data_IF_900928421919
#
_entry.id   IF_900928421919
#
_cell.length_a   1.000
_cell.length_b   1.000
_cell.length_c   1.000
_cell.angle_alpha   90.00
_cell.angle_beta   90.00
_cell.angle_gamma   90.00
#
_symmetry.space_group_name_H-M   'P 1'
#
loop_
_entity.id
_entity.type
_entity.pdbx_description
1 polymer ?
#
# COMPACT_ATOMS: atom_id res chain seq x y z
N UNK A 1 10.21 -3.98 -35.17
CA UNK A 1 8.54 -4.18 -34.91
C UNK A 1 7.67 -5.06 -33.70
N UNK A 2 8.61 -5.37 -33.24
CA UNK A 2 8.17 -6.30 -31.72
C UNK A 2 7.95 -5.90 -30.17
N UNK A 3 8.49 -4.35 -30.53
CA UNK A 3 8.65 -4.25 -29.02
C UNK A 3 7.22 -3.26 -28.22
N UNK A 4 6.27 -2.92 -29.49
CA UNK A 4 4.83 -2.36 -29.15
C UNK A 4 3.98 -3.29 -28.80
N UNK A 5 4.53 -4.67 -29.35
CA UNK A 5 3.32 -5.80 -29.35
C UNK A 5 3.14 -6.43 -27.62
N UNK A 6 4.51 -6.42 -26.84
CA UNK A 6 4.33 -7.10 -25.53
C UNK A 6 3.24 -5.85 -25.21
N UNK A 7 3.41 -4.98 -24.57
CA UNK A 7 3.28 -3.80 -23.75
C UNK A 7 1.97 -3.33 -24.83
N UNK A 8 1.22 -3.20 -25.76
CA UNK A 8 0.18 -3.26 -25.80
C UNK A 8 -0.63 -4.62 -25.78
N UNK A 9 -0.43 -5.97 -25.73
CA UNK A 9 -0.85 -6.85 -25.52
C UNK A 9 -0.97 -7.01 -23.84
N UNK A 10 0.04 -6.79 -23.25
CA UNK A 10 -0.23 -6.94 -21.47
C UNK A 10 -1.12 -5.61 -21.08
N UNK A 11 -1.69 -4.36 -21.83
CA UNK A 11 -2.44 -3.10 -21.13
C UNK A 11 -3.90 -3.60 -21.37
N UNK A 12 -4.07 -4.00 -22.63
CA UNK A 12 -6.11 -4.16 -22.35
C UNK A 12 -6.40 -5.49 -22.57
N UNK A 13 -5.70 -6.44 -22.82
CA UNK A 13 -6.18 -7.81 -22.17
C UNK A 13 -5.86 -8.74 -21.67
N UNK A 14 -4.87 -8.45 -20.25
CA UNK A 14 -4.39 -8.54 -19.71
C UNK A 14 -4.90 -8.39 -17.82
N UNK A 15 -4.77 -7.13 -17.68
CA UNK A 15 -5.33 -6.47 -16.30
C UNK A 15 -6.89 -5.75 -16.22
N UNK A 16 -7.26 -5.85 -15.05
CA UNK A 16 -8.98 -5.75 -15.17
C UNK A 16 -8.86 -4.34 -14.06
N UNK A 17 -7.73 -4.12 -13.39
CA UNK A 17 -7.67 -2.55 -12.90
C UNK A 17 -6.10 -2.23 -12.85
N UNK A 18 -6.20 -1.24 -12.15
CA UNK A 18 -4.97 -0.36 -11.77
C UNK A 18 -4.39 -0.99 -10.60
N UNK A 19 -4.89 -0.88 -10.24
CA UNK A 19 -3.88 -2.02 -8.59
C UNK A 19 -3.29 -2.74 -8.20
N UNK A 20 -2.53 -3.96 -7.30
CA UNK A 20 -1.59 -4.40 -6.55
C UNK A 20 -2.27 -6.00 -7.08
N UNK A 21 -3.00 -6.10 -6.97
CA UNK A 21 -3.76 -7.66 -6.99
C UNK A 21 -3.88 -8.08 -8.11
N UNK A 22 -4.79 -7.48 -8.74
CA UNK A 22 -5.29 -7.70 -10.32
C UNK A 22 -4.66 -6.77 -11.25
N UNK A 23 -4.11 -5.77 -10.73
CA UNK A 23 -3.70 -4.68 -11.83
C UNK A 23 -2.28 -4.58 -12.39
N UNK A 24 -1.89 -3.22 -13.00
CA UNK A 24 -0.98 -2.99 -14.09
C UNK A 24 0.15 -2.82 -13.02
N UNK A 25 0.06 -2.09 -12.03
CA UNK A 25 1.02 -2.10 -10.71
C UNK A 25 1.63 -3.15 -9.92
N UNK A 26 1.00 -4.71 -10.08
CA UNK A 26 1.76 -5.88 -10.02
C UNK A 26 2.67 -6.17 -10.91
N UNK A 27 2.64 -5.83 -12.09
CA UNK A 27 3.20 -5.96 -13.20
C UNK A 27 4.76 -5.24 -13.51
N UNK A 28 4.38 -4.10 -13.31
CA UNK A 28 5.42 -2.94 -13.27
C UNK A 28 6.49 -3.46 -11.93
N UNK A 29 6.16 -3.69 -11.00
CA UNK A 29 6.97 -4.74 -9.81
C UNK A 29 7.52 -5.37 -10.46
N UNK A 30 7.19 -7.18 -11.07
CA UNK A 30 7.31 -7.60 -11.22
C UNK A 30 8.76 -7.61 -12.27
N UNK A 31 8.31 -6.81 -13.30
CA UNK A 31 9.38 -6.29 -14.37
C UNK A 31 10.87 -5.46 -14.28
N UNK A 32 10.63 -4.54 -13.19
CA UNK A 32 11.72 -4.20 -12.16
C UNK A 32 12.15 -4.59 -11.37
N UNK A 33 11.87 -6.12 -10.85
CA UNK A 33 12.78 -7.43 -10.44
C UNK A 33 13.15 -8.17 -11.39
N UNK A 34 12.39 -8.86 -12.81
CA UNK A 34 13.12 -9.52 -13.37
C UNK A 34 14.16 -8.36 -14.46
N UNK A 35 14.36 -6.92 -14.52
CA UNK A 35 15.19 -6.44 -14.96
C UNK A 35 16.82 -6.17 -14.35
N UNK A 36 16.41 -6.54 -12.83
CA UNK A 36 17.78 -6.55 -11.35
C UNK A 36 18.26 -7.71 -11.58
N UNK A 37 17.36 -8.62 -11.86
CA UNK A 37 17.60 -10.08 -11.87
C UNK A 37 18.69 -10.65 -13.44
N UNK A 38 17.74 -9.99 -13.98
CA UNK A 38 18.21 -10.73 -14.99
C UNK A 38 19.70 -9.67 -15.78
N UNK A 39 20.00 -8.82 -15.37
CA UNK A 39 20.94 -7.13 -15.85
C UNK A 39 20.02 -6.93 -17.21
N UNK A 40 18.91 -7.06 -17.31
CA UNK A 40 18.36 -7.16 -18.89
C UNK A 40 17.73 -5.85 -18.82
N UNK A 41 18.14 -4.52 -19.39
CA UNK A 41 16.93 -3.43 -19.75
C UNK A 41 15.86 -3.16 -20.46
N UNK A 42 15.81 -4.74 -21.23
CA UNK A 42 14.61 -4.37 -21.97
C UNK A 42 13.13 -4.53 -20.75
N UNK A 43 13.45 -4.87 -19.85
CA UNK A 43 12.34 -5.76 -18.79
C UNK A 43 12.20 -4.38 -18.08
N UNK A 44 13.27 -3.36 -18.02
CA UNK A 44 12.95 -2.28 -17.40
C UNK A 44 12.12 -1.34 -18.14
N UNK A 45 12.69 -0.97 -19.70
CA UNK A 45 11.53 -0.62 -20.80
C UNK A 45 10.31 -0.75 -20.40
N UNK A 46 9.85 -2.15 -20.27
CA UNK A 46 8.39 -2.53 -20.15
C UNK A 46 7.80 -1.99 -18.59
N UNK A 47 8.58 -2.19 -17.67
CA UNK A 47 7.99 -1.73 -16.27
C UNK A 47 7.92 -0.07 -16.99
N UNK A 48 8.70 0.58 -17.09
CA UNK A 48 8.73 2.12 -16.83
C UNK A 48 7.31 2.25 -17.95
N UNK A 49 7.41 1.66 -19.04
CA UNK A 49 6.40 1.77 -20.48
C UNK A 49 4.78 1.38 -19.55
N UNK A 50 4.59 1.03 -18.71
CA UNK A 50 3.34 0.58 -17.57
C UNK A 50 3.15 0.95 -16.73
N UNK A 51 4.27 1.59 -15.98
CA UNK A 51 4.38 2.39 -15.08
C UNK A 51 3.71 4.06 -15.36
N UNK A 52 4.23 4.56 -16.67
CA UNK A 52 3.74 5.72 -16.89
C UNK A 52 2.21 5.71 -17.86
N UNK A 53 2.12 4.73 -18.21
CA UNK A 53 0.38 4.46 -18.36
C UNK A 53 -1.03 4.50 -17.17
N UNK A 54 -0.21 3.27 -16.42
CA UNK A 54 -0.77 3.80 -14.96
C UNK A 54 -0.84 5.38 -14.57
N UNK A 55 0.22 5.69 -14.41
CA UNK A 55 -0.49 7.20 -14.21
C UNK A 55 -0.79 8.28 -14.73
N UNK A 56 -1.08 8.06 -15.77
CA UNK A 56 -1.35 8.66 -16.60
C UNK A 56 -3.17 8.39 -16.89
N UNK A 57 -3.39 7.19 -16.76
CA UNK A 57 -4.85 6.22 -16.14
C UNK A 57 -5.35 7.14 -15.10
N UNK A 58 -4.86 7.19 -13.88
CA UNK A 58 -4.57 7.76 -12.69
C UNK A 58 -5.52 8.93 -12.11
N UNK A 59 -6.83 8.54 -11.53
CA UNK A 59 -7.79 9.18 -10.93
C UNK A 59 -8.11 9.28 -9.88
N UNK A 60 -8.33 10.52 -8.61
CA UNK A 60 -8.89 10.35 -7.48
C UNK A 60 -10.66 9.35 -7.82
N UNK A 61 -10.73 9.32 -8.56
CA UNK A 61 -12.75 8.27 -8.56
C UNK A 61 -11.76 6.94 -8.36
N UNK A 62 -10.60 6.11 -8.62
CA UNK A 62 -10.25 4.80 -8.34
C UNK A 62 -10.77 4.71 -6.71
N UNK A 63 -11.50 3.59 -6.06
CA UNK A 63 -11.54 3.38 -5.15
C UNK A 63 -9.86 3.52 -4.36
N UNK A 64 -10.12 3.50 -2.61
CA UNK A 64 -9.11 3.77 -1.51
C UNK A 64 -9.06 2.47 -1.35
N UNK A 65 -8.40 0.84 -2.07
CA UNK A 65 -8.94 -0.16 -1.97
C UNK A 65 -7.19 -0.55 -1.78
N UNK A 66 -6.94 -1.54 -1.04
CA UNK A 66 -5.50 -1.95 -1.30
C UNK A 66 -5.05 -3.30 -2.69
N UNK A 67 -6.25 -3.87 -2.61
CA UNK A 67 -6.04 -4.81 -3.83
C UNK A 67 -6.02 -4.17 -5.37
N UNK A 68 -7.17 -3.19 -5.05
CA UNK A 68 -7.48 -2.59 -6.80
C UNK A 68 -7.45 -0.90 -6.85
N UNK A 69 -7.09 -0.80 -5.74
CA UNK A 69 -7.45 0.65 -5.63
C UNK A 69 -6.30 1.72 -5.27
N UNK A 70 -6.23 2.90 -4.81
CA UNK A 70 -4.89 3.90 -4.42
C UNK A 70 -4.25 3.41 -3.55
N UNK A 71 -4.79 2.74 -2.79
CA UNK A 71 -3.86 2.12 -1.58
C UNK A 71 -2.53 1.47 -2.05
N UNK A 72 -3.47 0.57 -2.58
CA UNK A 72 -2.50 -0.64 -3.43
C UNK A 72 -1.26 0.21 -4.63
N UNK A 73 -1.70 1.07 -5.10
CA UNK A 73 -0.50 1.79 -6.01
C UNK A 73 0.50 2.41 -5.09
N UNK A 74 -0.52 3.58 -4.57
CA UNK A 74 0.47 4.11 -3.77
C UNK A 74 1.67 3.19 -2.75
N UNK A 75 0.97 1.82 -2.39
CA UNK A 75 1.99 1.41 -1.65
C UNK A 75 2.76 0.80 -2.84
N UNK A 76 2.99 0.45 -3.80
CA UNK A 76 3.42 0.00 -4.94
C UNK A 76 4.58 1.14 -5.37
N UNK A 77 3.86 2.45 -5.45
CA UNK A 77 4.91 3.46 -5.61
C UNK A 77 6.20 3.79 -4.43
N UNK A 78 6.11 3.76 -3.22
CA UNK A 78 6.79 3.77 -2.17
C UNK A 78 7.55 2.41 -1.81
N UNK A 79 7.33 0.96 -2.87
CA UNK A 79 7.99 -0.11 -2.79
C UNK A 79 8.69 0.32 -3.54
N UNK A 80 8.36 0.91 -5.11
CA UNK A 80 9.67 0.83 -5.86
C UNK A 80 10.33 1.85 -5.60
N UNK A 81 10.53 3.11 -4.73
CA UNK A 81 11.06 4.11 -4.43
C UNK A 81 12.36 3.68 -3.36
N UNK A 82 11.73 2.79 -2.34
CA UNK A 82 12.41 2.18 -1.07
C UNK A 82 13.47 1.11 -1.82
N UNK A 83 13.22 0.54 -2.89
CA UNK A 83 14.02 -0.59 -3.56
C UNK A 83 14.67 -0.14 -4.27
N UNK A 84 14.92 1.58 -4.90
CA UNK A 84 15.86 1.38 -5.23
C UNK A 84 15.57 1.56 -7.28
N UNK A 85 14.01 1.56 -7.45
CA UNK A 85 13.74 0.94 -9.15
C UNK A 85 13.30 2.71 -9.37
N UNK A 86 12.68 3.31 -8.87
CA UNK A 86 12.46 4.53 -8.91
C UNK A 86 13.41 5.50 -8.24
N UNK A 87 13.63 6.70 -8.85
CA UNK A 87 14.05 7.98 -7.95
C UNK A 87 12.65 8.92 -7.87
N UNK A 88 12.73 9.82 -6.90
CA UNK A 88 11.15 10.09 -6.39
C UNK A 88 11.40 10.77 -5.12
N UNK A 89 10.74 11.76 -4.61
CA UNK A 89 10.20 12.12 -3.25
C UNK A 89 9.11 12.04 -2.59
N UNK A 90 9.16 10.72 -2.26
CA UNK A 90 7.35 9.82 -2.05
C UNK A 90 6.55 10.85 -1.24
N UNK A 91 6.95 11.71 -0.40
CA UNK A 91 6.02 12.53 0.08
C UNK A 91 5.70 14.03 -0.67
N UNK A 92 6.42 14.13 -1.96
CA UNK A 92 5.35 15.41 -2.85
C UNK A 92 4.67 14.02 -3.79
N UNK A 93 4.97 13.04 -4.24
CA UNK A 93 4.10 11.94 -5.09
C UNK A 93 2.85 11.50 -4.66
N UNK A 94 3.29 11.18 -3.30
CA UNK A 94 2.08 10.54 -2.83
C UNK A 94 0.76 11.26 -1.95
N UNK A 95 1.39 12.44 -2.13
CA UNK A 95 0.55 13.78 -1.16
C UNK A 95 -1.05 13.32 -1.34
N UNK A 96 -1.62 13.69 -2.33
CA UNK A 96 -3.17 13.48 -2.40
C UNK A 96 -3.65 11.95 -2.27
N UNK A 97 -3.16 10.89 -2.23
CA UNK A 97 -3.43 9.52 -1.48
C UNK A 97 -3.05 9.73 -0.53
N UNK A 98 -2.44 9.98 0.37
CA UNK A 98 -1.59 10.42 1.95
C UNK A 98 -3.69 11.16 1.97
N UNK A 99 -3.68 12.14 1.95
CA UNK A 99 -4.86 12.71 1.70
C UNK A 99 -6.46 11.85 1.77
N UNK A 100 -6.28 11.24 0.86
CA UNK A 100 -7.74 10.38 0.98
C UNK A 100 -7.72 9.69 2.17
N UNK A 101 -6.73 9.35 2.64
CA UNK A 101 -6.13 7.94 3.32
C UNK A 101 -6.84 8.46 4.68
N UNK A 102 -6.01 9.92 4.84
CA UNK A 102 -6.29 10.84 6.32
C UNK A 102 -7.53 11.14 5.80
N UNK A 103 -8.20 11.65 4.80
CA UNK A 103 -9.63 11.81 5.17
C UNK A 103 -10.78 10.43 5.74
N UNK A 104 -10.60 9.07 5.04
CA UNK A 104 -10.98 8.11 5.60
C UNK A 104 -10.58 7.84 6.94
N UNK A 105 -9.66 7.61 7.21
CA UNK A 105 -9.49 7.61 8.90
C UNK A 105 -10.14 8.79 9.61
N UNK A 106 -10.56 10.03 9.28
CA UNK A 106 -10.92 11.03 10.28
C UNK A 106 -12.29 10.37 10.34
N UNK A 107 -13.06 9.94 9.24
CA UNK A 107 -14.24 9.99 8.73
C UNK A 107 -15.23 8.65 8.71
N UNK A 108 -13.91 7.56 9.27
CA UNK A 108 -14.53 6.19 9.44
C UNK A 108 -15.57 5.58 8.47
N UNK A 109 -15.44 5.62 7.04
CA UNK A 109 -16.76 5.52 5.94
C UNK A 109 -16.77 3.85 6.02
N UNK A 110 -15.42 3.07 6.12
CA UNK A 110 -14.95 1.87 5.90
C UNK A 110 -15.62 0.98 6.73
N UNK A 111 -16.97 0.12 6.34
CA UNK A 111 -16.89 -1.10 7.52
C UNK A 111 -16.43 -2.16 7.76
N UNK A 112 -15.55 -2.66 6.75
CA UNK A 112 -14.76 -4.16 6.97
C UNK A 112 -13.70 -3.49 7.63
N UNK A 113 -12.81 -4.68 7.93
CA UNK A 113 -11.68 -5.09 8.38
C UNK A 113 -10.40 -5.34 7.75
N UNK A 114 -10.77 -6.48 6.96
CA UNK A 114 -9.62 -6.69 5.60
C UNK A 114 -8.54 -6.04 5.15
N UNK A 115 -8.16 -6.38 4.72
CA UNK A 115 -6.82 -6.32 3.90
C UNK A 115 -7.02 -5.79 2.23
N UNK A 116 -7.75 -6.17 1.57
CA UNK A 116 -7.90 -5.70 -0.15
C UNK A 116 -8.92 -4.15 0.03
N UNK A 117 -10.33 -4.31 0.52
CA UNK A 117 -11.13 -3.80 0.50
C UNK A 117 -11.05 -2.89 1.55
N UNK A 118 -10.87 -3.67 3.33
CA UNK A 118 -11.37 -2.93 4.20
C UNK A 118 -10.18 -1.76 4.72
N UNK A 119 -9.81 -1.44 5.83
CA UNK A 119 -9.67 -0.74 7.02
C UNK A 119 -7.83 -0.94 7.15
N UNK A 120 -7.94 -2.79 6.93
CA UNK A 120 -6.45 -2.68 6.91
C UNK A 120 -5.51 -2.78 5.62
N UNK A 121 -6.24 -2.17 4.50
CA UNK A 121 -5.49 -2.34 3.50
C UNK A 121 -5.42 -0.48 3.59
N UNK A 122 -5.83 0.79 4.20
CA UNK A 122 -5.12 1.83 4.77
C UNK A 122 -3.94 1.66 5.67
N UNK A 123 -4.01 0.69 6.58
CA UNK A 123 -3.00 0.51 7.58
C UNK A 123 -1.75 -0.18 6.63
N UNK A 124 -1.94 -1.17 6.09
CA UNK A 124 -0.53 -1.42 4.72
C UNK A 124 0.42 -0.14 4.40
N UNK A 125 -0.63 0.06 3.56
CA UNK A 125 -0.30 1.96 2.55
C UNK A 125 0.56 2.57 3.61
N UNK A 126 -0.08 2.71 5.23
CA UNK A 126 0.52 4.03 5.86
C UNK A 126 1.55 3.69 6.51
N UNK A 127 1.61 1.90 6.90
CA UNK A 127 2.92 1.23 7.23
C UNK A 127 4.02 1.09 6.72
N UNK A 128 3.55 1.24 5.52
CA UNK A 128 4.60 1.33 4.31
C UNK A 128 5.30 2.81 3.87
N UNK A 129 4.70 3.78 4.13
CA UNK A 129 4.72 4.94 3.88
C UNK A 129 5.63 5.51 5.34
N UNK A 130 5.63 5.07 6.08
CA UNK A 130 6.45 5.24 7.37
C UNK A 130 7.81 4.73 7.95
N UNK A 131 8.03 3.74 6.87
CA UNK A 131 9.28 2.69 7.31
C UNK A 131 10.24 3.60 6.95
N UNK A 132 10.81 4.37 6.47
CA UNK A 132 11.98 5.16 6.14
C UNK A 132 11.85 6.02 7.14
N UNK A 133 10.74 6.90 7.85
CA UNK A 133 11.11 7.69 9.00
C UNK A 133 11.29 7.07 10.49
N UNK A 134 10.97 5.80 10.47
CA UNK A 134 11.64 4.82 11.64
C UNK A 134 13.16 4.65 11.77
N UNK A 135 13.74 4.68 10.15
CA UNK A 135 15.21 4.81 10.19
C UNK A 135 15.66 6.31 10.20
N UNK A 136 15.18 6.86 9.42
CA UNK A 136 15.91 8.35 8.83
C UNK A 136 15.72 9.40 9.87
N UNK A 137 14.89 9.41 10.49
CA UNK A 137 14.24 10.41 11.57
C UNK A 137 12.85 10.82 10.30
N UNK A 138 11.57 11.58 10.75
CA UNK A 138 10.68 11.91 10.72
C UNK A 138 10.83 13.23 10.02
N UNK A 139 9.50 13.15 8.21
CA UNK A 139 9.25 14.32 7.96
C UNK A 139 8.30 14.85 8.10
N UNK A 140 7.83 15.78 7.59
CA UNK A 140 6.27 16.50 8.18
C UNK A 140 5.04 15.62 7.64
N UNK A 141 5.47 14.98 6.50
CA UNK A 141 4.39 14.04 6.06
C UNK A 141 3.86 12.71 7.05
N UNK A 142 5.27 12.31 7.53
CA UNK A 142 5.31 11.08 8.27
C UNK A 142 4.81 11.36 9.88
N UNK A 143 4.76 12.87 9.77
CA UNK A 143 4.40 13.09 11.67
C UNK A 143 3.16 12.73 11.27
N UNK A 144 2.62 13.84 10.71
CA UNK A 144 1.01 13.33 10.48
C UNK A 144 0.36 11.72 10.07
N UNK A 145 0.98 10.95 9.29
CA UNK A 145 0.88 10.08 8.69
C UNK A 145 0.81 9.08 10.16
N UNK A 146 1.77 9.20 11.26
CA UNK A 146 2.11 8.86 12.72
C UNK A 146 0.80 9.22 13.31
N UNK A 147 0.44 10.63 13.50
CA UNK A 147 -0.67 11.01 13.94
C UNK A 147 -2.11 10.36 14.02
N UNK A 148 -1.91 10.24 12.74
CA UNK A 148 -3.44 9.47 12.24
C UNK A 148 -3.54 7.78 12.45
N UNK A 149 -2.13 7.31 12.21
CA UNK A 149 -1.87 6.06 12.58
C UNK A 149 -2.18 5.13 13.71
N UNK A 150 -2.32 6.11 14.99
CA UNK A 150 -3.40 6.02 16.52
C UNK A 150 -4.88 6.07 15.97
N UNK A 151 -5.61 6.66 15.39
CA UNK A 151 -6.32 6.94 15.06
C UNK A 151 -7.40 5.66 14.16
N UNK A 152 -6.33 5.32 13.20
CA UNK A 152 -6.53 3.80 12.35
C UNK A 152 -6.30 2.57 13.51
N UNK A 153 -5.22 2.72 14.45
CA UNK A 153 -4.90 1.44 15.10
C UNK A 153 -6.34 0.94 16.23
N UNK A 154 -6.91 2.41 16.79
CA UNK A 154 -8.23 2.67 17.27
C UNK A 154 -9.28 2.06 16.83
N UNK A 155 -9.32 2.59 15.77
CA UNK A 155 -10.63 2.23 14.65
C UNK A 155 -10.91 0.66 14.20
N UNK A 156 -9.41 0.08 14.02
CA UNK A 156 -9.30 -1.54 13.95
C UNK A 156 -9.72 -2.11 14.68
N UNK A 157 -9.21 -1.62 16.47
CA UNK A 157 -9.43 -2.37 17.91
C UNK A 157 -10.96 -2.33 17.78
N UNK A 158 -11.65 -1.09 17.42
CA UNK A 158 -13.14 -1.35 17.56
C UNK A 158 -13.53 -2.33 17.21
N UNK A 159 -13.18 -1.96 15.86
CA UNK A 159 -14.13 -3.36 14.39
C UNK A 159 -13.65 -4.86 14.84
N UNK A 160 -12.44 -5.29 15.11
CA UNK A 160 -11.82 -6.24 15.81
C UNK A 160 -13.13 -7.01 16.93
N UNK A 161 -13.62 -6.18 17.68
CA UNK A 161 -15.15 -7.17 18.03
C UNK A 161 -16.53 -7.17 17.57
N UNK A 162 -16.30 -7.38 16.14
CA UNK A 162 -17.63 -7.80 15.54
C UNK A 162 -17.50 -9.19 14.86
N UNK A 163 -18.41 -9.27 14.78
CA UNK A 163 -18.17 -11.13 14.17
C UNK A 163 -17.76 -11.60 12.99
N UNK A 164 -16.97 -12.30 12.04
CA UNK A 164 -16.67 -12.91 10.78
C UNK A 164 -15.60 -12.56 10.33
N UNK A 165 -14.69 -11.77 11.09
CA UNK A 165 -13.35 -11.05 10.18
C UNK A 165 -12.01 -11.93 10.60
N UNK A 166 -11.76 -11.95 8.94
CA UNK A 166 -10.26 -12.81 9.06
C UNK A 166 -9.14 -11.81 9.97
N UNK A 167 -8.49 -12.45 10.87
CA UNK A 167 -7.69 -11.70 11.40
C UNK A 167 -6.20 -11.91 11.58
N UNK A 168 -6.13 -12.65 10.88
CA UNK A 168 -5.25 -13.35 10.60
C UNK A 168 -3.89 -12.04 9.79
N UNK A 169 -4.55 -11.33 8.85
CA UNK A 169 -3.80 -10.07 7.73
C UNK A 169 -3.43 -8.82 9.26
N UNK A 170 -4.33 -8.99 9.91
CA UNK A 170 -4.40 -8.16 11.05
C UNK A 170 -3.38 -8.24 12.32
N UNK A 171 -3.10 -10.10 12.46
CA UNK A 171 -2.27 -10.41 13.18
C UNK A 171 -1.25 -9.91 12.35
N UNK A 172 -0.44 -10.23 11.35
CA UNK A 172 0.46 -10.07 10.66
C UNK A 172 0.81 -8.57 10.83
N UNK A 173 -0.12 -7.67 10.38
CA UNK A 173 0.21 -6.39 10.26
C UNK A 173 0.81 -5.59 11.39
N UNK A 174 -0.17 -6.69 12.78
CA UNK A 174 0.33 -5.81 14.26
C UNK A 174 2.10 -6.38 14.42
N UNK A 175 2.06 -7.23 14.11
CA UNK A 175 3.45 -7.83 14.40
C UNK A 175 4.57 -6.94 13.83
N UNK A 176 4.44 -6.83 12.59
CA UNK A 176 5.36 -5.87 11.71
C UNK A 176 5.45 -4.72 12.61
N UNK A 177 4.38 -3.89 12.94
CA UNK A 177 4.09 -3.19 13.40
C UNK A 177 4.96 -2.56 15.11
N UNK A 178 4.74 -3.79 15.81
CA UNK A 178 5.27 -3.93 16.73
C UNK A 178 6.78 -3.94 16.88
N UNK A 179 7.42 -4.62 15.98
CA UNK A 179 8.63 -4.32 16.08
C UNK A 179 9.66 -2.72 16.08
N UNK A 180 8.30 -1.80 15.72
CA UNK A 180 8.87 -0.82 15.31
C UNK A 180 8.62 0.00 16.88
N UNK A 181 7.91 -0.03 17.71
CA UNK A 181 7.63 0.53 19.05
C UNK A 181 6.15 1.13 19.21
N UNK A 182 5.96 1.39 18.00
CA UNK A 182 5.08 2.94 17.62
C UNK A 182 3.83 2.05 18.65
N UNK A 183 3.25 2.87 19.40
CA UNK A 183 2.21 2.54 20.24
C UNK A 183 1.70 1.29 20.90
N UNK A 184 3.38 0.76 21.28
CA UNK A 184 3.62 -0.22 22.17
C UNK A 184 2.14 -1.07 22.62
N UNK A 185 2.43 -0.43 23.56
CA UNK A 185 1.03 -0.83 25.18
C UNK A 185 -0.65 -1.55 24.49
N UNK A 186 -0.64 -0.22 22.99
CA UNK A 186 -1.95 -0.42 22.25
C UNK A 186 -2.23 -1.97 21.16
N UNK A 187 -0.92 -1.90 20.77
CA UNK A 187 -0.57 -3.18 19.51
C UNK A 187 -0.41 -4.34 20.74
N UNK A 188 0.41 -4.60 21.77
CA UNK A 188 0.64 -5.76 22.70
C UNK A 188 -0.69 -5.74 22.91
N UNK A 189 -1.57 -4.98 23.48
CA UNK A 189 -3.13 -5.58 23.81
C UNK A 189 -4.07 -5.94 22.51
N UNK A 190 -3.59 -5.48 21.87
CA UNK A 190 -4.52 -6.11 20.11
C UNK A 190 -3.98 -7.48 20.46
N UNK A 191 -2.93 -7.66 19.81
CA UNK A 191 -1.92 -8.67 19.12
C UNK A 191 -2.64 -9.85 20.62
N UNK A 192 -2.54 -9.65 22.08
CA UNK A 192 -3.04 -10.87 23.08
C UNK A 192 -4.71 -10.84 22.94
N UNK A 193 -5.14 -9.84 22.57
CA UNK A 193 -7.07 -9.81 22.24
C UNK A 193 -7.14 -10.94 20.72
N UNK A 194 -6.18 -11.01 19.94
CA UNK A 194 -6.65 -11.97 18.91
C UNK A 194 -5.83 -13.42 19.17
N UNK A 195 -5.10 -13.72 19.79
CA UNK A 195 -4.56 -14.83 20.48
C UNK A 195 -4.74 -15.47 21.56
N UNK A 196 -5.77 -14.52 21.83
CA UNK A 196 -6.61 -15.66 23.44
C UNK A 196 -8.07 -15.84 23.00
N UNK A 197 -8.41 -15.16 21.21
CA UNK A 197 -9.72 -15.83 20.90
C UNK A 197 -9.59 -17.35 19.90
N UNK A 198 -8.50 -17.31 19.44
CA UNK A 198 -7.75 -18.31 19.18
C UNK A 198 -7.57 -19.69 19.40
#
# INVERSE_FOLDING_TARGET
MHRYSVTNILNNDFYSSLGLAHGKMRAVIFFFHCARCSGDVYYEEIAGDLLDKLLEELSLEIPLTFADGLCGIGWGIEYLIQSGFLEGDADEILVEVDQCVLYAINYEPISELGLDNGILGLGRYILMRLRPSWQRGDTYSSIELKENLIYLIDWMDRKLDGPGNDVNDLLDWLLELRVTGFYKTKVDKMINKITWKS
#
